data_IF_371762672166
#
_entry.id   IF_371762672166
#
_cell.length_a   1.000
_cell.length_b   1.000
_cell.length_c   1.000
_cell.angle_alpha   90.00
_cell.angle_beta   90.00
_cell.angle_gamma   90.00
#
_symmetry.space_group_name_H-M   'P 1'
#
loop_
_entity.id
_entity.type
_entity.pdbx_description
1 polymer ?
#
# COMPACT_ATOMS: atom_id res chain seq x y z
N UNK A 1 -61.62 -33.24 8.06
CA UNK A 1 -62.39 -32.66 7.22
C UNK A 1 -61.81 -30.93 7.64
N UNK A 2 -61.08 -30.29 6.60
CA UNK A 2 -61.12 -29.54 5.72
C UNK A 2 -60.19 -28.14 6.20
N UNK A 3 -59.38 -28.08 5.51
CA UNK A 3 -59.57 -26.93 4.13
C UNK A 3 -59.63 -25.63 4.46
N UNK A 4 -59.42 -24.42 3.92
CA UNK A 4 -58.29 -23.89 3.38
C UNK A 4 -57.59 -22.53 3.28
N UNK A 5 -56.31 -22.54 2.71
CA UNK A 5 -55.78 -21.21 2.12
C UNK A 5 -56.79 -19.73 1.98
N UNK A 6 -56.23 -18.86 2.03
CA UNK A 6 -55.80 -17.82 0.79
C UNK A 6 -55.03 -16.55 1.04
N UNK A 7 -54.17 -17.21 -0.28
CA UNK A 7 -53.18 -16.58 -0.78
C UNK A 7 -53.30 -14.71 -1.06
N UNK A 8 -52.33 -13.91 -0.73
CA UNK A 8 -52.28 -12.43 -1.31
C UNK A 8 -52.09 -12.80 -3.50
N UNK A 9 -53.05 -11.35 -3.57
CA UNK A 9 -52.77 -11.23 -4.91
C UNK A 9 -52.91 -9.93 -5.04
N UNK A 10 -52.07 -8.87 -5.70
CA UNK A 10 -52.12 -7.65 -6.21
C UNK A 10 -52.98 -7.37 -7.18
N UNK A 11 -53.27 -6.10 -7.44
CA UNK A 11 -53.81 -5.18 -8.15
C UNK A 11 -53.89 -3.81 -7.78
N UNK A 12 -53.69 -2.16 -8.08
CA UNK A 12 -53.73 -1.73 -9.08
C UNK A 12 -54.88 0.10 -8.18
N UNK A 13 -54.06 1.02 -7.32
CA UNK A 13 -54.34 1.90 -8.07
C UNK A 13 -53.50 2.88 -7.89
N UNK A 14 -53.11 3.19 -8.84
CA UNK A 14 -51.97 4.78 -9.27
C UNK A 14 -52.71 5.90 -8.83
N UNK A 15 -52.86 6.74 -8.01
CA UNK A 15 -52.81 7.81 -8.07
C UNK A 15 -51.41 9.26 -8.27
N UNK A 16 -51.69 10.04 -8.82
CA UNK A 16 -50.61 10.85 -9.66
C UNK A 16 -50.53 11.99 -8.92
N UNK A 17 -49.17 11.91 -8.27
CA UNK A 17 -48.56 13.48 -7.36
C UNK A 17 -47.51 14.14 -8.28
N UNK A 18 -48.03 15.79 -8.52
CA UNK A 18 -47.35 16.64 -9.49
C UNK A 18 -46.05 16.80 -8.63
N UNK A 19 -44.68 16.50 -8.74
CA UNK A 19 -43.83 17.00 -8.11
C UNK A 19 -43.06 18.34 -9.06
N UNK A 20 -42.63 19.06 -8.69
CA UNK A 20 -42.31 21.12 -9.21
C UNK A 20 -41.45 20.64 -9.66
N UNK A 21 -40.41 21.13 -10.88
CA UNK A 21 -39.19 21.24 -11.04
C UNK A 21 -38.81 22.00 -10.66
N UNK A 22 -37.39 21.47 -10.00
CA UNK A 22 -36.27 22.42 -9.57
C UNK A 22 -35.03 22.74 -10.73
N UNK A 23 -35.39 23.91 -11.33
CA UNK A 23 -34.10 23.42 -12.06
C UNK A 23 -32.79 24.23 -10.83
N UNK A 24 -31.28 23.65 -10.91
CA UNK A 24 -30.28 23.83 -10.53
C UNK A 24 -29.77 24.82 -11.72
N UNK A 25 -29.11 25.71 -10.67
CA UNK A 25 -28.40 27.04 -11.42
C UNK A 25 -26.69 26.26 -12.28
N UNK A 26 -26.62 26.47 -13.27
CA UNK A 26 -25.37 25.89 -13.34
C UNK A 26 -24.30 26.33 -13.25
N UNK A 27 -23.57 25.95 -12.67
CA UNK A 27 -21.74 26.90 -11.95
C UNK A 27 -20.95 26.29 -13.34
N UNK A 28 -20.51 26.96 -14.01
CA UNK A 28 -19.28 26.87 -14.86
C UNK A 28 -18.23 27.05 -14.02
N UNK A 29 -17.10 26.45 -13.58
CA UNK A 29 -16.00 26.03 -13.26
C UNK A 29 -15.07 26.09 -14.57
N UNK A 30 -14.27 27.16 -14.59
CA UNK A 30 -13.01 27.24 -15.21
C UNK A 30 -11.93 26.22 -15.27
N UNK A 31 -12.10 25.85 -15.94
CA UNK A 31 -10.87 24.57 -16.83
C UNK A 31 -9.31 25.15 -16.92
N UNK A 32 -8.75 25.21 -16.12
CA UNK A 32 -7.21 25.49 -15.95
C UNK A 32 -6.65 24.23 -16.53
N UNK A 33 -6.33 25.03 -18.43
CA UNK A 33 -5.54 24.15 -18.78
C UNK A 33 -4.32 23.97 -18.58
N UNK A 34 -3.30 23.02 -17.51
CA UNK A 34 -2.83 22.51 -17.61
C UNK A 34 -1.90 21.78 -18.78
N UNK A 35 -0.94 21.94 -19.08
CA UNK A 35 -0.21 21.89 -20.87
C UNK A 35 1.11 21.48 -19.56
N UNK A 36 1.35 20.05 -20.23
CA UNK A 36 3.10 19.24 -20.51
C UNK A 36 3.11 18.72 -19.36
N UNK A 37 3.75 17.44 -20.14
CA UNK A 37 5.04 16.90 -19.77
C UNK A 37 4.42 15.72 -18.55
N UNK A 38 4.62 14.25 -19.35
CA UNK A 38 4.41 13.15 -18.16
C UNK A 38 5.68 12.59 -17.84
N UNK A 39 6.55 13.54 -16.79
CA UNK A 39 7.53 12.95 -16.12
C UNK A 39 7.16 12.83 -14.44
N UNK A 40 7.94 11.71 -14.47
CA UNK A 40 6.95 10.96 -13.25
C UNK A 40 7.43 12.01 -11.87
N UNK A 41 6.29 12.62 -11.26
CA UNK A 41 6.39 13.17 -9.91
C UNK A 41 7.67 13.04 -9.70
N UNK A 42 8.53 13.76 -8.77
CA UNK A 42 9.78 13.81 -8.24
C UNK A 42 9.10 13.13 -6.82
N UNK A 43 9.62 11.99 -5.92
CA UNK A 43 9.27 11.77 -4.85
C UNK A 43 9.57 12.76 -3.66
N UNK A 44 9.02 12.55 -2.97
CA UNK A 44 9.04 13.52 -1.74
C UNK A 44 10.36 14.03 -1.12
N UNK A 45 11.12 12.81 -0.82
CA UNK A 45 12.23 12.55 -0.06
C UNK A 45 13.47 12.74 -1.32
N UNK A 46 13.43 12.52 -2.52
CA UNK A 46 14.08 13.92 -3.85
C UNK A 46 13.61 15.38 -3.52
N UNK A 47 12.54 15.46 -3.07
CA UNK A 47 12.01 17.14 -2.58
C UNK A 47 12.60 17.27 -1.91
N UNK A 48 12.64 16.85 -0.70
CA UNK A 48 13.30 17.09 0.59
C UNK A 48 14.59 17.32 0.46
N UNK A 49 15.35 15.89 -0.35
CA UNK A 49 17.24 16.22 -0.40
C UNK A 49 16.82 17.29 -0.89
N UNK A 50 16.24 17.71 -2.17
CA UNK A 50 16.84 19.17 -2.76
C UNK A 50 16.61 20.37 -1.64
N UNK A 51 15.69 20.16 -1.04
CA UNK A 51 15.67 21.69 -0.53
C UNK A 51 16.49 21.31 0.69
N UNK A 52 17.07 20.49 1.40
CA UNK A 52 18.13 20.87 2.36
C UNK A 52 19.79 20.86 1.77
N UNK A 53 19.68 20.30 0.54
CA UNK A 53 20.88 20.80 -0.21
C UNK A 53 21.22 22.31 -0.30
N UNK A 54 19.49 22.80 -0.98
CA UNK A 54 19.82 24.16 -1.59
C UNK A 54 19.97 24.92 0.04
N UNK A 55 19.38 24.94 0.87
CA UNK A 55 19.92 25.76 2.00
C UNK A 55 21.19 25.54 2.37
N UNK A 56 21.68 24.34 2.19
CA UNK A 56 23.22 24.33 2.85
C UNK A 56 24.09 25.18 1.34
N UNK A 57 23.92 25.18 0.38
CA UNK A 57 24.11 26.03 -0.53
C UNK A 57 24.02 27.29 -0.60
N UNK A 58 23.25 28.16 -0.13
CA UNK A 58 22.63 29.54 0.77
C UNK A 58 23.34 29.38 1.47
N UNK A 59 23.68 28.73 2.54
CA UNK A 59 24.06 29.52 3.79
C UNK A 59 25.57 29.36 3.44
N UNK A 60 26.08 28.54 2.90
CA UNK A 60 27.51 28.65 2.32
C UNK A 60 27.22 29.95 1.18
N UNK A 61 27.02 30.89 0.74
CA UNK A 61 26.53 32.06 -0.04
C UNK A 61 26.66 31.71 -1.25
N UNK A 62 26.29 30.04 -2.08
CA UNK A 62 26.70 30.44 -3.24
C UNK A 62 25.39 30.22 -4.20
N UNK A 63 25.26 30.81 -5.37
CA UNK A 63 24.28 30.32 -6.68
C UNK A 63 24.75 28.89 -6.98
N UNK A 64 23.96 28.72 -7.82
CA UNK A 64 24.08 27.26 -8.88
C UNK A 64 25.48 27.48 -9.64
N UNK A 65 25.51 28.46 -10.23
CA UNK A 65 26.53 28.48 -11.57
C UNK A 65 27.60 28.20 -10.41
N UNK A 66 27.93 29.17 -9.91
CA UNK A 66 29.04 29.20 -8.57
C UNK A 66 29.69 27.97 -7.75
N UNK A 67 28.44 27.10 -7.53
CA UNK A 67 28.57 25.31 -7.02
C UNK A 67 28.94 24.79 -7.75
N UNK A 68 28.05 24.64 -9.07
CA UNK A 68 28.70 23.50 -9.67
C UNK A 68 29.99 23.01 -9.98
N UNK A 69 30.83 23.95 -10.44
CA UNK A 69 32.05 23.54 -11.18
C UNK A 69 32.59 23.27 -9.72
N UNK A 70 32.88 23.66 -8.37
CA UNK A 70 33.28 23.12 -6.92
C UNK A 70 33.06 21.58 -7.52
N UNK A 71 31.94 21.50 -6.94
CA UNK A 71 30.98 19.74 -7.36
C UNK A 71 31.45 18.67 -8.44
N UNK A 72 31.95 19.57 -9.88
CA UNK A 72 32.50 19.07 -10.71
C UNK A 72 30.77 18.63 -11.72
N UNK A 73 30.32 19.49 -11.50
CA UNK A 73 28.66 19.22 -12.58
C UNK A 73 28.67 20.46 -13.13
N UNK A 74 27.31 20.40 -14.15
CA UNK A 74 26.77 21.33 -14.40
C UNK A 74 25.99 22.19 -13.79
N UNK A 75 25.89 23.21 -14.11
CA UNK A 75 24.55 24.21 -13.13
C UNK A 75 23.08 23.47 -13.19
N UNK A 76 22.49 23.01 -14.28
CA UNK A 76 21.42 22.64 -14.90
C UNK A 76 21.32 21.40 -13.60
N UNK A 77 22.42 19.91 -13.72
CA UNK A 77 22.25 19.23 -13.21
C UNK A 77 21.96 19.75 -11.42
N UNK A 78 22.82 20.60 -10.78
CA UNK A 78 22.30 21.24 -9.53
C UNK A 78 20.71 21.58 -9.27
N UNK A 79 20.44 22.48 -10.10
CA UNK A 79 19.34 22.73 -10.20
C UNK A 79 18.11 21.76 -10.32
N UNK A 80 18.44 20.27 -11.23
CA UNK A 80 17.36 19.26 -11.18
C UNK A 80 17.77 18.28 -10.04
N UNK A 81 19.00 18.82 -9.41
CA UNK A 81 18.97 17.48 -7.94
C UNK A 81 17.76 18.37 -6.70
N UNK A 82 17.97 20.09 -6.89
CA UNK A 82 17.56 21.01 -6.16
C UNK A 82 15.72 20.45 -5.92
N UNK A 83 15.43 20.72 -7.35
CA UNK A 83 14.19 20.59 -7.50
C UNK A 83 13.69 18.88 -7.30
N UNK A 84 14.42 17.98 -7.27
CA UNK A 84 14.31 16.46 -7.03
C UNK A 84 13.69 15.83 -7.47
N UNK A 85 13.84 16.58 -9.11
CA UNK A 85 13.71 15.90 -10.32
C UNK A 85 15.47 14.60 -10.47
N UNK A 86 16.62 14.90 -10.37
CA UNK A 86 17.52 14.01 -10.51
C UNK A 86 17.86 13.13 -9.22
N UNK A 87 17.94 12.00 -9.26
CA UNK A 87 18.80 11.22 -7.83
C UNK A 87 20.35 12.16 -7.88
N UNK A 88 21.05 12.21 -6.67
CA UNK A 88 22.24 12.68 -6.49
C UNK A 88 22.91 11.44 -6.89
N UNK A 89 24.07 11.47 -7.49
CA UNK A 89 24.96 10.55 -7.76
C UNK A 89 25.94 10.68 -6.46
N UNK A 90 26.16 9.38 -5.72
CA UNK A 90 27.05 9.58 -4.40
C UNK A 90 28.68 10.32 -4.90
N UNK A 91 29.21 10.58 -5.76
CA UNK A 91 30.37 11.58 -5.74
C UNK A 91 29.62 12.82 -5.86
N UNK A 92 28.52 13.12 -6.19
CA UNK A 92 27.69 14.47 -5.96
C UNK A 92 27.97 15.07 -4.47
N UNK A 93 27.25 14.18 -3.90
CA UNK A 93 26.98 13.79 -2.00
C UNK A 93 28.11 14.71 -1.53
N UNK A 94 29.27 13.46 -1.76
CA UNK A 94 30.52 13.38 -1.15
C UNK A 94 31.49 14.82 -1.58
N UNK A 95 31.35 15.30 -2.57
CA UNK A 95 31.85 16.86 -3.33
C UNK A 95 30.49 17.84 -2.58
N UNK A 96 29.48 17.55 -2.40
CA UNK A 96 28.54 18.61 -2.02
C UNK A 96 29.24 18.69 -0.41
N UNK A 97 28.69 17.34 0.47
CA UNK A 97 29.42 17.84 1.71
C UNK A 97 30.45 18.50 1.91
N UNK A 98 31.76 18.21 1.31
CA UNK A 98 32.88 18.80 1.93
C UNK A 98 32.84 20.14 1.43
N UNK A 99 32.15 21.18 0.04
CA UNK A 99 31.94 22.22 -0.37
C UNK A 99 31.35 22.59 0.92
N UNK A 100 30.27 22.34 0.86
CA UNK A 100 29.54 22.97 1.77
C UNK A 100 29.15 23.27 3.09
N UNK A 101 30.33 22.32 3.70
CA UNK A 101 30.36 22.31 5.16
C UNK A 101 29.02 21.69 6.07
N UNK A 102 28.18 20.97 5.08
CA UNK A 102 27.37 20.51 5.36
C UNK A 102 26.89 19.18 6.73
N UNK A 103 28.03 19.05 7.79
CA UNK A 103 27.48 18.80 9.14
C UNK A 103 27.49 17.38 8.90
N UNK A 104 27.59 16.83 7.40
CA UNK A 104 27.33 14.84 7.30
C UNK A 104 25.67 15.15 6.99
N UNK A 105 24.84 16.07 6.93
CA UNK A 105 23.76 16.31 7.00
C UNK A 105 23.76 15.73 5.12
N UNK A 106 24.24 16.13 4.47
CA UNK A 106 23.67 15.75 3.26
C UNK A 106 24.02 14.13 2.61
N UNK A 107 24.98 13.46 3.23
CA UNK A 107 24.91 12.24 3.22
C UNK A 107 24.14 11.59 4.10
N UNK A 108 23.37 12.24 5.42
CA UNK A 108 22.26 11.24 5.57
C UNK A 108 21.14 11.49 4.89
N UNK A 109 20.81 12.70 4.24
CA UNK A 109 19.84 12.99 3.43
C UNK A 109 19.92 11.75 2.33
N UNK A 110 21.22 11.70 1.48
CA UNK A 110 21.17 10.96 0.76
C UNK A 110 20.85 9.58 0.88
N UNK A 111 21.00 8.68 2.09
CA UNK A 111 20.58 7.55 2.24
C UNK A 111 18.96 7.34 1.96
N UNK A 112 18.22 8.05 2.35
CA UNK A 112 16.81 8.41 2.13
C UNK A 112 16.35 8.54 0.63
N UNK A 113 17.35 9.63 0.09
CA UNK A 113 16.88 10.04 -1.52
C UNK A 113 17.27 8.59 -2.35
N UNK A 114 15.83 7.92 -2.98
CA UNK A 114 15.89 6.30 -4.23
C UNK A 114 15.52 6.67 -4.61
N UNK A 115 15.21 6.75 -5.81
CA UNK A 115 14.42 6.47 -7.35
C UNK A 115 13.48 5.06 -6.78
N UNK A 116 12.79 4.75 -6.14
CA UNK A 116 12.47 3.36 -5.92
C UNK A 116 10.92 3.71 -7.29
N UNK A 117 10.50 3.14 -7.78
CA UNK A 117 9.32 3.47 -8.99
C UNK A 117 8.62 2.56 -8.36
N UNK A 118 7.14 2.65 -7.86
CA UNK A 118 6.44 1.18 -7.86
C UNK A 118 6.01 1.44 -6.05
N UNK A 119 6.75 1.32 -5.14
CA UNK A 119 6.28 1.71 -3.85
C UNK A 119 5.95 2.95 -3.50
N UNK A 120 4.85 3.64 -3.12
CA UNK A 120 4.23 4.59 -2.25
C UNK A 120 5.39 5.23 -1.83
N UNK A 121 5.88 6.55 -1.79
CA UNK A 121 6.76 6.87 -0.39
C UNK A 121 6.59 6.85 0.85
N UNK A 122 5.36 6.73 1.54
CA UNK A 122 4.72 6.46 3.10
C UNK A 122 5.19 4.71 2.78
N UNK A 123 5.16 4.14 2.03
CA UNK A 123 5.51 2.65 2.40
C UNK A 123 6.72 1.89 2.11
N UNK A 124 7.45 3.04 1.87
CA UNK A 124 9.11 2.42 1.35
C UNK A 124 9.97 2.35 2.55
N UNK A 125 9.73 2.65 4.05
CA UNK A 125 10.32 2.48 5.09
C UNK A 125 9.99 1.62 5.38
N UNK A 126 8.33 1.46 5.54
CA UNK A 126 7.69 -0.58 6.16
C UNK A 126 8.02 -1.71 5.33
N UNK A 127 8.53 -1.34 4.00
CA UNK A 127 9.31 -2.19 3.26
C UNK A 127 10.58 -2.68 3.84
N UNK A 128 11.09 -1.80 3.71
CA UNK A 128 12.84 -1.50 4.68
C UNK A 128 13.16 -2.49 5.76
N UNK A 129 12.00 -2.11 6.90
CA UNK A 129 11.77 -2.77 7.90
C UNK A 129 11.32 -4.44 7.59
N UNK A 130 10.87 -5.08 6.54
CA UNK A 130 9.93 -6.34 6.49
C UNK A 130 10.93 -7.26 6.32
N UNK A 131 12.48 -6.83 5.48
CA UNK A 131 13.43 -7.47 4.94
C UNK A 131 14.01 -8.03 6.44
N UNK A 132 13.88 -7.02 7.84
CA UNK A 132 14.70 -6.76 9.06
C UNK A 132 13.63 -7.68 10.13
N UNK A 133 12.40 -7.98 9.41
CA UNK A 133 11.67 -8.81 10.54
C UNK A 133 11.85 -10.43 10.67
N UNK A 134 11.28 -10.63 12.17
CA UNK A 134 11.46 -11.84 13.00
C UNK A 134 10.12 -12.05 12.71
N UNK A 135 8.67 -11.67 13.11
CA UNK A 135 7.23 -11.95 12.57
C UNK A 135 6.74 -10.26 12.20
N UNK A 136 6.09 -11.06 10.88
CA UNK A 136 5.16 -10.01 10.65
C UNK A 136 3.21 -10.65 10.56
N UNK A 137 2.98 -9.37 11.09
CA UNK A 137 1.38 -9.89 11.48
C UNK A 137 0.38 -8.53 10.38
N UNK A 138 -0.22 -9.27 9.93
CA UNK A 138 -1.13 -8.61 8.76
C UNK A 138 -2.81 -9.36 8.95
N UNK A 139 -3.65 -8.17 9.13
CA UNK A 139 -5.10 -7.69 9.09
C UNK A 139 -5.40 -7.24 7.80
N UNK A 140 -6.23 -7.85 6.65
CA UNK A 140 -6.50 -6.97 5.94
C UNK A 140 -8.22 -7.37 5.61
N UNK A 141 -8.72 -6.34 5.36
CA UNK A 141 -10.15 -6.34 5.50
C UNK A 141 -10.97 -5.55 3.87
N UNK A 142 -10.06 -5.51 2.86
CA UNK A 142 -10.35 -4.65 1.78
C UNK A 142 -9.97 -5.19 0.76
N UNK A 143 -8.59 -6.13 0.52
CA UNK A 143 -8.36 -6.81 -0.74
C UNK A 143 -7.21 -8.00 0.10
N UNK A 144 -7.06 -8.75 -0.75
CA UNK A 144 -5.84 -10.26 -0.38
C UNK A 144 -4.31 -9.20 -0.19
N UNK A 145 -3.50 -9.42 1.00
CA UNK A 145 -2.32 -8.93 0.95
C UNK A 145 -1.65 -9.16 -0.13
N UNK A 146 -1.04 -7.91 -0.34
CA UNK A 146 0.17 -8.12 -1.08
C UNK A 146 1.07 -8.95 -1.54
N UNK A 147 1.45 -9.80 -0.47
CA UNK A 147 2.39 -11.32 -0.46
C UNK A 147 1.53 -12.21 -0.58
N UNK A 148 0.58 -12.25 -0.82
CA UNK A 148 -0.31 -13.28 -1.02
C UNK A 148 -1.22 -13.29 -2.35
N UNK A 149 -0.69 -12.23 -3.31
CA UNK A 149 -1.34 -11.86 -4.48
C UNK A 149 -0.89 -12.91 -5.69
N UNK A 150 -1.68 -13.30 -6.80
CA UNK A 150 -1.44 -13.56 -8.29
C UNK A 150 -1.10 -12.46 -8.92
N UNK A 151 -0.34 -12.47 -9.81
CA UNK A 151 0.09 -11.77 -10.81
C UNK A 151 -1.58 -11.20 -11.48
N UNK A 152 -2.45 -12.32 -11.76
CA UNK A 152 -3.82 -11.63 -12.43
C UNK A 152 -4.75 -11.08 -11.36
N UNK A 153 -4.72 -11.44 -10.04
CA UNK A 153 -5.37 -10.04 -8.53
C UNK A 153 -4.86 -9.19 -8.80
N UNK A 154 -3.27 -8.78 -8.91
CA UNK A 154 -2.82 -7.58 -8.62
C UNK A 154 -2.89 -6.74 -9.33
N UNK A 155 -2.66 -7.34 -11.11
CA UNK A 155 -2.83 -6.59 -12.33
C UNK A 155 -4.61 -6.29 -12.39
N UNK A 156 -5.44 -6.86 -12.12
CA UNK A 156 -6.69 -6.56 -11.86
C UNK A 156 -6.75 -5.06 -10.89
N UNK A 157 -6.41 -4.95 -9.56
CA UNK A 157 -6.32 -4.01 -8.89
C UNK A 157 -5.70 -2.72 -9.97
N UNK A 158 -4.98 -2.85 -10.39
CA UNK A 158 -3.93 -1.75 -11.07
C UNK A 158 -4.65 -1.34 -12.34
N UNK A 159 -4.79 -1.95 -13.08
CA UNK A 159 -6.23 -1.48 -14.26
C UNK A 159 -7.41 -1.00 -13.66
N UNK A 160 -7.97 -1.07 -12.56
CA UNK A 160 -9.20 -0.25 -12.16
C UNK A 160 -8.55 0.60 -10.99
N UNK A 161 -7.56 0.79 -10.71
CA UNK A 161 -6.94 1.78 -10.08
C UNK A 161 -7.92 3.76 -10.61
N UNK A 162 -7.60 4.21 -9.56
CA UNK A 162 -7.79 5.80 -10.05
C UNK A 162 -7.45 6.74 -9.13
N UNK A 163 -6.39 7.33 -10.25
CA UNK A 163 -6.06 7.78 -11.79
C UNK A 163 -5.78 6.60 -12.32
N UNK A 164 -6.32 6.09 -13.56
CA UNK A 164 -5.62 5.39 -14.33
C UNK A 164 -3.91 5.21 -14.30
N UNK A 165 -3.67 4.45 -14.43
CA UNK A 165 -2.09 4.01 -14.74
C UNK A 165 -2.14 3.78 -15.93
N UNK A 166 -0.64 3.63 -16.58
CA UNK A 166 -0.15 3.48 -17.70
C UNK A 166 0.24 2.05 -17.62
N UNK A 167 0.40 1.42 -18.88
CA UNK A 167 0.60 -0.15 -19.00
C UNK A 167 2.01 0.22 -18.01
N UNK A 168 3.07 0.61 -18.66
CA UNK A 168 4.19 0.95 -18.27
C UNK A 168 4.65 1.17 -16.44
N UNK A 169 3.44 1.74 -16.08
CA UNK A 169 3.46 1.99 -14.35
C UNK A 169 2.63 0.67 -13.86
N UNK A 170 1.88 -0.08 -14.44
CA UNK A 170 1.40 -1.23 -14.15
C UNK A 170 2.32 -2.51 -13.87
N UNK A 171 2.83 -2.83 -15.00
CA UNK A 171 4.27 -3.32 -15.50
C UNK A 171 5.19 -3.35 -14.05
N UNK A 172 5.75 -2.12 -13.75
CA UNK A 172 6.70 -1.37 -12.71
C UNK A 172 6.04 -2.03 -11.48
N UNK A 173 4.78 -2.17 -11.32
CA UNK A 173 4.40 -2.44 -9.73
C UNK A 173 3.85 -3.69 -9.54
N UNK A 174 3.53 -4.52 -10.57
CA UNK A 174 3.51 -5.72 -10.63
C UNK A 174 4.46 -6.32 -10.80
N UNK A 175 6.14 -6.06 -11.03
CA UNK A 175 7.31 -6.59 -10.97
C UNK A 175 7.99 -6.35 -9.44
N UNK A 176 7.47 -4.85 -8.90
CA UNK A 176 7.81 -4.89 -7.17
C UNK A 176 7.15 -5.76 -6.43
N UNK A 177 5.92 -5.76 -6.65
CA UNK A 177 4.85 -6.90 -5.58
C UNK A 177 5.87 -8.07 -6.07
N UNK A 178 6.06 -8.49 -7.40
CA UNK A 178 6.77 -10.08 -7.23
C UNK A 178 7.75 -10.38 -7.17
N UNK A 179 9.00 -9.20 -6.99
CA UNK A 179 9.98 -9.03 -5.99
C UNK A 179 9.47 -9.50 -4.53
N UNK A 180 8.97 -8.52 -4.10
CA UNK A 180 8.55 -8.20 -2.83
C UNK A 180 8.17 -9.60 -1.94
N UNK A 181 7.20 -10.46 -2.79
CA UNK A 181 6.50 -11.80 -2.45
C UNK A 181 7.67 -12.84 -1.94
N UNK A 182 9.01 -12.88 -2.60
CA UNK A 182 10.29 -13.66 -2.59
C UNK A 182 10.66 -13.92 -1.16
N UNK A 183 10.58 -13.27 0.14
CA UNK A 183 10.51 -12.91 1.16
C UNK A 183 10.06 -14.05 1.88
N UNK A 184 8.77 -14.24 1.58
CA UNK A 184 8.50 -15.94 2.02
C UNK A 184 8.71 -16.94 1.96
N UNK A 185 9.43 -17.10 1.03
CA UNK A 185 10.56 -18.30 0.88
C UNK A 185 11.87 -17.98 0.94
N UNK A 186 12.50 -16.93 0.77
CA UNK A 186 14.36 -16.26 1.27
C UNK A 186 14.13 -16.32 2.49
N UNK A 187 12.97 -16.00 3.36
CA UNK A 187 13.06 -16.02 5.01
C UNK A 187 12.24 -17.12 5.78
N UNK A 188 12.38 -18.61 5.57
CA UNK A 188 11.70 -19.43 6.65
C UNK A 188 11.67 -19.33 7.67
N UNK A 189 12.80 -18.79 8.23
CA UNK A 189 12.53 -17.95 9.68
C UNK A 189 11.66 -17.04 10.60
N UNK A 190 11.42 -16.42 8.85
CA UNK A 190 10.56 -14.93 9.45
C UNK A 190 9.21 -15.93 9.77
N UNK A 191 8.50 -15.59 10.83
CA UNK A 191 6.97 -15.82 10.78
C UNK A 191 5.87 -15.26 10.23
N UNK A 192 5.61 -15.49 9.25
CA UNK A 192 4.67 -14.48 8.44
C UNK A 192 3.20 -15.05 8.80
N UNK A 193 1.91 -14.02 9.51
CA UNK A 193 0.26 -14.15 10.07
C UNK A 193 -0.78 -13.56 9.53
N UNK A 194 -1.39 -14.11 8.64
CA UNK A 194 -2.09 -13.16 7.75
C UNK A 194 -3.44 -13.07 8.33
N UNK A 195 -4.17 -12.16 9.09
CA UNK A 195 -5.97 -12.52 8.67
C UNK A 195 -6.73 -11.98 7.82
N UNK A 196 -7.35 -12.63 7.13
CA UNK A 196 -8.05 -11.80 5.76
C UNK A 196 -9.51 -12.12 6.30
N UNK A 197 -10.21 -11.03 5.91
CA UNK A 197 -11.78 -10.88 5.99
C UNK A 197 -11.75 -12.34 4.93
N UNK A 198 -13.43 -12.96 5.02
CA UNK A 198 -13.88 -13.96 4.04
C UNK A 198 -13.99 -13.54 2.70
N UNK A 199 -14.86 -12.26 2.83
CA UNK A 199 -15.55 -11.08 1.97
C UNK A 199 -14.44 -10.89 0.98
N UNK A 200 -13.22 -10.65 1.35
CA UNK A 200 -12.12 -10.12 0.11
C UNK A 200 -11.86 -11.57 -0.55
N UNK A 201 -12.29 -12.52 -0.65
CA UNK A 201 -11.95 -14.30 -1.74
C UNK A 201 -13.31 -13.76 -2.07
N UNK A 202 -14.43 -13.83 -1.22
CA UNK A 202 -15.72 -14.24 -2.11
C UNK A 202 -16.49 -13.20 -2.96
N UNK A 203 -15.66 -11.84 -2.88
CA UNK A 203 -15.83 -10.79 -3.64
C UNK A 203 -15.54 -11.02 -5.42
N UNK A 204 -14.68 -11.80 -5.25
CA UNK A 204 -14.10 -12.18 -6.70
C UNK A 204 -13.48 -10.92 -7.86
N UNK A 205 -12.88 -10.67 -6.77
CA UNK A 205 -11.73 -9.37 -7.96
C UNK A 205 -11.13 -10.16 -8.66
N UNK A 206 -11.21 -9.65 -10.02
CA UNK A 206 -10.64 -10.27 -11.27
C UNK A 206 -11.80 -11.54 -11.90
N UNK A 207 -12.83 -12.15 -11.43
CA UNK A 207 -13.75 -12.90 -11.94
C UNK A 207 -12.93 -14.57 -11.43
N UNK A 208 -14.19 -15.24 -11.91
CA UNK A 208 -14.02 -16.45 -11.55
C UNK A 208 -12.34 -17.07 -11.52
N UNK A 209 -11.77 -16.89 -12.59
CA UNK A 209 -10.64 -17.53 -12.88
C UNK A 209 -9.40 -16.80 -12.11
N UNK A 210 -9.17 -15.50 -11.45
CA UNK A 210 -8.68 -14.72 -11.40
C UNK A 210 -8.68 -15.23 -9.66
N UNK A 211 -10.08 -15.62 -9.29
CA UNK A 211 -10.42 -15.65 -7.52
C UNK A 211 -10.41 -17.48 -8.12
N UNK A 212 -9.90 -18.41 -8.41
CA UNK A 212 -9.50 -19.98 -8.92
C UNK A 212 -8.17 -19.69 -8.41
N UNK A 213 -7.20 -18.86 -9.32
CA UNK A 213 -5.86 -18.95 -9.42
C UNK A 213 -5.15 -18.51 -8.07
N UNK A 214 -5.97 -17.39 -7.36
CA UNK A 214 -5.82 -17.06 -6.09
C UNK A 214 -5.72 -17.75 -4.76
N UNK A 215 -7.02 -18.85 -4.89
CA UNK A 215 -7.15 -19.60 -3.62
C UNK A 215 -6.42 -20.72 -4.03
N UNK A 216 -5.64 -21.00 -5.44
CA UNK A 216 -4.64 -22.32 -5.45
C UNK A 216 -3.54 -21.92 -5.49
N UNK A 217 -2.98 -20.21 -5.25
CA UNK A 217 -1.58 -19.69 -5.04
C UNK A 217 -1.81 -19.58 -3.40
N UNK A 218 -2.61 -18.99 -2.63
CA UNK A 218 -2.83 -19.10 -1.24
C UNK A 218 -2.68 -20.31 -0.57
N UNK A 219 -3.34 -21.76 -1.12
CA UNK A 219 -3.35 -23.05 -0.52
C UNK A 219 -1.79 -22.93 -0.46
N UNK A 220 -1.21 -22.94 -1.87
CA UNK A 220 0.38 -23.41 -2.00
C UNK A 220 1.59 -23.13 -1.31
N UNK A 221 0.69 -21.24 -0.99
CA UNK A 221 1.96 -20.70 0.08
C UNK A 221 1.63 -21.01 1.57
N UNK A 222 0.43 -21.48 2.00
CA UNK A 222 0.23 -21.89 3.12
C UNK A 222 0.54 -22.94 3.67
N UNK A 223 1.42 -23.42 2.46
CA UNK A 223 2.09 -25.16 3.19
C UNK A 223 3.39 -24.81 3.37
N UNK A 224 3.97 -23.35 3.14
CA UNK A 224 5.27 -23.29 4.21
C UNK A 224 5.12 -23.22 5.49
N UNK A 225 5.76 -23.41 6.33
CA UNK A 225 5.99 -23.87 7.91
C UNK A 225 6.00 -22.24 8.46
N UNK A 226 6.64 -21.23 7.48
CA UNK A 226 6.34 -20.24 8.04
C UNK A 226 5.83 -18.78 7.93
N UNK A 227 4.79 -19.55 7.07
CA UNK A 227 2.86 -18.76 6.77
C UNK A 227 2.01 -19.50 6.86
N UNK A 228 1.03 -18.56 7.93
CA UNK A 228 -0.38 -19.04 9.18
C UNK A 228 -1.42 -17.56 7.78
N UNK A 229 -2.57 -18.71 7.68
CA UNK A 229 -3.49 -17.93 7.10
C UNK A 229 -4.79 -18.12 8.05
N UNK A 230 -5.69 -17.06 8.49
CA UNK A 230 -6.60 -17.19 8.90
C UNK A 230 -7.60 -16.60 8.18
N UNK A 231 -9.08 -16.89 7.91
CA UNK A 231 -10.14 -16.53 7.36
C UNK A 231 -10.91 -16.06 8.59
N UNK A 232 -11.23 -14.50 8.38
CA UNK A 232 -12.81 -13.61 9.35
C UNK A 232 -13.70 -14.16 8.74
N UNK A 233 -14.68 -14.92 9.70
CA UNK A 233 -15.84 -14.84 9.10
C UNK A 233 -16.72 -13.94 9.05
N UNK A 234 -17.50 -13.51 7.91
CA UNK A 234 -18.44 -12.83 7.52
C UNK A 234 -19.50 -12.63 9.02
N UNK A 235 -20.08 -13.46 9.33
CA UNK A 235 -21.02 -14.03 10.80
C UNK A 235 -20.57 -13.80 12.12
N UNK A 236 -19.53 -12.68 11.76
CA UNK A 236 -19.70 -12.24 13.32
C UNK A 236 -20.23 -10.46 14.14
N UNK A 237 -20.77 -10.81 14.81
CA UNK A 237 -21.34 -9.63 15.62
C UNK A 237 -20.40 -8.65 16.66
N UNK A 238 -19.27 -8.70 16.81
CA UNK A 238 -18.48 -8.56 17.32
C UNK A 238 -17.06 -8.63 16.22
N UNK A 239 -16.42 -7.42 16.05
CA UNK A 239 -15.39 -7.35 14.96
C UNK A 239 -14.61 -6.24 15.94
N UNK A 240 -12.95 -6.67 16.19
CA UNK A 240 -12.06 -5.96 16.48
C UNK A 240 -10.91 -5.04 15.23
N UNK A 241 -11.46 -5.22 14.05
CA UNK A 241 -10.58 -4.79 12.85
C UNK A 241 -11.61 -3.57 12.07
N UNK A 242 -12.74 -3.29 12.65
CA UNK A 242 -13.94 -2.29 12.55
C UNK A 242 -13.22 -0.30 11.65
N UNK A 243 -11.51 -0.21 12.19
CA UNK A 243 -10.89 0.78 12.36
C UNK A 243 -10.03 0.39 11.35
N UNK A 244 -9.77 -0.44 10.14
CA UNK A 244 -9.39 -0.57 8.97
C UNK A 244 -7.97 -1.89 9.23
N UNK A 245 -7.22 -1.84 8.10
CA UNK A 245 -6.01 -3.02 8.37
C UNK A 245 -5.19 -2.66 9.55
N UNK A 246 -4.61 -3.90 10.11
CA UNK A 246 -3.63 -3.50 10.85
C UNK A 246 -2.50 -4.12 10.01
N UNK A 247 -0.83 -3.50 10.34
CA UNK A 247 0.16 -4.23 9.99
C UNK A 247 1.22 -4.32 11.11
N UNK A 248 1.13 -5.37 11.51
CA UNK A 248 2.97 -5.40 12.81
C UNK A 248 3.90 -5.64 12.48
N UNK A 249 4.92 -5.55 12.61
CA UNK A 249 6.32 -6.48 12.76
C UNK A 249 6.93 -6.26 13.90
N UNK A 250 8.13 -7.47 14.38
CA UNK A 250 8.82 -6.93 15.08
C UNK A 250 10.61 -7.21 14.26
N UNK A 251 11.38 -6.56 14.96
CA UNK A 251 12.65 -6.67 14.49
C UNK A 251 13.85 -7.66 15.17
N UNK A 252 14.77 -8.11 14.51
CA UNK A 252 16.03 -8.87 15.26
C UNK A 252 15.75 -8.31 16.71
N UNK A 253 16.16 -6.89 17.30
CA UNK A 253 16.40 -6.85 18.51
C UNK A 253 14.84 -6.37 19.51
N UNK A 254 13.70 -7.07 18.84
CA UNK A 254 12.29 -7.35 19.52
C UNK A 254 11.64 -5.67 19.78
N UNK A 255 12.04 -4.70 18.79
CA UNK A 255 11.69 -3.87 18.40
C UNK A 255 10.27 -3.99 17.90
N UNK A 256 9.17 -2.84 17.76
CA UNK A 256 7.67 -3.53 16.88
C UNK A 256 7.38 -2.43 16.81
N UNK A 257 7.05 -2.73 15.25
CA UNK A 257 6.41 -1.30 14.23
C UNK A 257 5.27 -1.38 14.05
N UNK A 258 4.17 -0.63 13.60
CA UNK A 258 3.07 -0.68 13.56
C UNK A 258 2.66 -0.04 12.17
N UNK A 259 2.17 -0.57 11.10
CA UNK A 259 1.63 0.39 9.86
C UNK A 259 0.38 0.30 9.67
N UNK A 260 -0.16 1.66 9.59
CA UNK A 260 -1.74 1.79 8.79
C UNK A 260 -2.01 2.79 8.01
N UNK A 261 -2.60 1.76 7.03
CA UNK A 261 -2.97 2.50 5.79
C UNK A 261 -4.11 2.64 4.94
N UNK A 262 -3.94 4.23 4.83
CA UNK A 262 -5.48 4.86 4.05
C UNK A 262 -5.14 5.14 2.91
N UNK A 263 -6.36 5.44 2.29
CA UNK A 263 -6.05 5.84 0.79
C UNK A 263 -5.29 7.26 0.82
N UNK A 264 -4.32 6.92 -0.29
CA UNK A 264 -2.86 7.81 -0.66
C UNK A 264 -2.58 8.25 0.40
N UNK A 265 -2.11 7.04 1.65
CA UNK A 265 -1.23 7.66 2.87
C UNK A 265 -0.88 6.69 4.07
N UNK A 266 -0.09 6.65 4.73
CA UNK A 266 0.30 5.20 5.69
C UNK A 266 0.73 6.20 6.49
N UNK A 267 0.45 5.43 7.63
CA UNK A 267 1.35 5.97 8.82
C UNK A 267 1.90 4.70 9.50
N UNK A 268 3.35 5.07 9.56
CA UNK A 268 4.30 3.92 10.91
C UNK A 268 4.10 4.53 11.96
N UNK A 269 4.19 3.58 12.74
CA UNK A 269 3.71 3.51 13.93
C UNK A 269 5.01 2.70 15.01
N UNK A 270 5.73 4.07 15.96
CA UNK A 270 6.78 3.24 16.80
C UNK A 270 6.51 3.14 18.16
N UNK A 271 5.06 4.11 18.67
CA UNK A 271 4.98 4.46 19.71
C UNK A 271 4.74 3.21 20.45
N UNK A 272 5.73 2.78 21.63
CA UNK A 272 4.98 1.81 22.39
C UNK A 272 3.48 1.79 22.81
N UNK A 273 2.75 2.69 23.23
CA UNK A 273 1.55 2.78 23.80
C UNK A 273 1.05 2.37 22.87
N UNK A 274 0.79 2.70 21.60
CA UNK A 274 0.13 2.55 20.22
C UNK A 274 0.66 1.63 19.63
N UNK A 275 1.52 0.62 19.72
CA UNK A 275 2.17 -0.85 19.29
C UNK A 275 1.50 -1.73 20.14
N UNK A 276 0.87 -1.18 21.47
CA UNK A 276 0.64 -2.20 22.73
C UNK A 276 -0.89 -2.50 22.11
N UNK A 277 -1.71 -1.66 21.84
CA UNK A 277 -2.85 -1.14 21.59
C UNK A 277 -3.54 -2.36 20.37
N UNK A 278 -2.12 -1.71 19.15
CA UNK A 278 -2.59 -2.71 18.26
C UNK A 278 -2.75 -4.24 18.16
N UNK A 279 -1.41 -4.55 19.04
CA UNK A 279 -1.41 -6.24 19.61
C UNK A 279 -2.26 -6.86 19.92
N UNK A 280 -2.57 -6.06 21.03
CA UNK A 280 -4.01 -6.43 22.11
C UNK A 280 -5.52 -6.74 20.75
N UNK A 281 -5.62 -5.77 19.85
CA UNK A 281 -6.41 -5.62 18.80
C UNK A 281 -6.41 -6.92 17.70
N UNK A 282 -4.99 -7.08 17.43
CA UNK A 282 -4.56 -8.20 16.39
C UNK A 282 -5.09 -9.80 17.75
N UNK A 283 -4.24 -9.52 18.41
CA UNK A 283 -4.53 -10.60 19.60
C UNK A 283 -6.42 -11.25 19.41
N UNK A 284 -7.10 -9.81 19.62
CA UNK A 284 -8.33 -9.98 19.53
C UNK A 284 -8.53 -10.79 18.14
N UNK A 285 -8.59 -10.22 17.32
CA UNK A 285 -9.25 -10.87 15.49
C UNK A 285 -8.65 -11.93 15.55
N UNK A 286 -7.46 -12.38 15.88
CA UNK A 286 -7.36 -13.92 16.12
C UNK A 286 -7.91 -15.04 16.90
N UNK A 287 -8.42 -14.60 17.96
CA UNK A 287 -9.44 -15.34 18.55
C UNK A 287 -11.17 -15.09 18.37
N UNK A 288 -11.35 -14.23 16.85
CA UNK A 288 -12.37 -14.24 15.97
C UNK A 288 -12.22 -14.71 14.54
N UNK A 289 -11.05 -14.69 14.19
CA UNK A 289 -11.04 -15.28 13.06
C UNK A 289 -11.18 -16.64 13.32
N UNK A 290 -11.29 -18.07 12.15
CA UNK A 290 -11.37 -19.26 11.76
C UNK A 290 -9.48 -19.85 11.86
N UNK A 291 -9.43 -21.06 12.55
CA UNK A 291 -8.31 -21.65 12.86
C UNK A 291 -7.85 -22.12 11.49
N UNK A 292 -6.35 -21.90 11.31
CA UNK A 292 -5.92 -22.28 9.50
C UNK A 292 -6.44 -23.75 9.31
N UNK A 293 -6.53 -24.49 10.04
CA UNK A 293 -7.47 -25.70 9.40
C UNK A 293 -8.85 -25.36 8.80
N UNK A 294 -9.57 -24.70 9.51
CA UNK A 294 -11.17 -24.12 8.92
C UNK A 294 -10.79 -23.16 8.09
N UNK A 295 -9.69 -22.56 8.14
CA UNK A 295 -9.32 -21.32 6.96
C UNK A 295 -9.37 -22.26 5.40
N UNK A 296 -8.61 -22.80 5.87
CA UNK A 296 -7.94 -23.97 4.72
C UNK A 296 -9.62 -24.65 3.81
N UNK A 297 -10.09 -25.08 4.59
CA UNK A 297 -11.33 -26.17 4.52
C UNK A 297 -12.46 -25.15 3.67
N UNK A 298 -12.67 -23.95 4.21
CA UNK A 298 -13.33 -23.10 3.18
C UNK A 298 -12.83 -22.54 2.12
N UNK A 299 -11.55 -22.00 1.89
CA UNK A 299 -10.71 -21.92 0.88
C UNK A 299 -11.21 -23.10 -0.32
N UNK A 300 -10.50 -24.77 0.00
CA UNK A 300 -11.24 -25.59 -0.95
C UNK A 300 -13.09 -25.48 -1.52
N UNK A 301 -13.60 -25.49 -0.23
CA UNK A 301 -14.51 -25.45 -0.94
C UNK A 301 -15.06 -24.20 -1.61
N UNK A 302 -14.77 -23.09 -1.21
CA UNK A 302 -15.07 -22.12 -2.48
C UNK A 302 -14.49 -22.17 -3.75
N UNK A 303 -13.18 -22.82 -3.88
CA UNK A 303 -12.04 -23.46 -5.27
C UNK A 303 -13.64 -24.43 -5.46
N UNK A 304 -14.20 -25.05 -5.25
CA UNK A 304 -14.72 -25.83 -6.05
C UNK A 304 -15.97 -25.70 -6.20
N UNK A 305 -16.56 -24.61 -5.74
CA UNK A 305 -17.87 -24.01 -6.08
C UNK A 305 -17.74 -22.65 -7.18
N UNK A 306 -16.56 -22.58 -7.43
CA UNK A 306 -16.11 -21.86 -8.89
C UNK A 306 -16.26 -22.11 -9.99
#
# INVERSE_FOLDING_TARGET
MAVDQRRHSYAGLCRSSRYGQYESPSVTIPVMTNSTTNEPEPSDSLKTFGLVHKACRKRAGLTQEEFAPLVGYQPSTVASIEQGRRLPPRAYVERAEEVLDAFGVLRAAAKYATRQPGLASWFREWAELEEQAISLYTFENRLVPGLLQTEGYARTLFNERVPVLTDTQIEAQIAARADRQRLLVERPNTAFSFIVEEYVVQRGTGGSEATRELIDHVLAVTELRNVELQLMPMARHVHAGLNGPIRLLETTENEWFGYCEGQESGQLVASPKTISVLQMRYAKLRSQALTPEDSRSLLERMRGAL
#
